data_IF_951513998818
#
_entry.id   IF_951513998818
#
_cell.length_a   1.000
_cell.length_b   1.000
_cell.length_c   1.000
_cell.angle_alpha   90.00
_cell.angle_beta   90.00
_cell.angle_gamma   90.00
#
_symmetry.space_group_name_H-M   'P 1'
#
loop_
_entity.id
_entity.type
_entity.pdbx_description
1 polymer ?
#
# COMPACT_ATOMS: atom_id res chain seq x y z
N UNK A 1 -3.97 -30.07 -29.00
CA UNK A 1 -4.94 -30.68 -27.78
C UNK A 1 -5.83 -29.31 -27.00
N UNK A 2 -6.83 -29.35 -27.28
CA UNK A 2 -6.99 -28.14 -26.21
C UNK A 2 -7.78 -28.97 -24.71
N UNK A 3 -7.20 -28.63 -23.71
CA UNK A 3 -7.93 -29.11 -22.50
C UNK A 3 -8.93 -28.15 -21.78
N UNK A 4 -10.44 -28.66 -22.36
CA UNK A 4 -11.38 -28.13 -21.67
C UNK A 4 -11.53 -28.02 -20.42
N UNK A 5 -11.74 -26.76 -19.88
CA UNK A 5 -11.82 -25.88 -18.67
C UNK A 5 -12.32 -26.88 -17.40
N UNK A 6 -13.63 -27.71 -17.98
CA UNK A 6 -14.72 -28.34 -17.12
C UNK A 6 -13.53 -30.02 -16.65
N UNK A 7 -12.44 -30.79 -17.41
CA UNK A 7 -11.98 -31.61 -17.05
C UNK A 7 -10.71 -31.48 -16.00
N UNK A 8 -10.04 -29.98 -15.95
CA UNK A 8 -9.40 -29.46 -14.94
C UNK A 8 -9.98 -29.58 -13.58
N UNK A 9 -11.40 -29.42 -13.57
CA UNK A 9 -11.89 -29.00 -12.32
C UNK A 9 -12.07 -30.42 -11.70
N UNK A 10 -12.21 -31.18 -12.48
CA UNK A 10 -12.56 -32.69 -12.48
C UNK A 10 -11.46 -33.48 -11.38
N UNK A 11 -9.86 -33.11 -11.65
CA UNK A 11 -8.64 -33.41 -11.49
C UNK A 11 -8.47 -33.11 -10.09
N UNK A 12 -8.80 -31.67 -9.98
CA UNK A 12 -8.76 -31.28 -8.59
C UNK A 12 -9.66 -31.77 -7.57
N UNK A 13 -10.40 -32.31 -8.38
CA UNK A 13 -11.82 -32.43 -7.42
C UNK A 13 -11.54 -33.87 -6.66
N UNK A 14 -10.44 -34.50 -7.73
CA UNK A 14 -10.14 -36.33 -7.25
C UNK A 14 -9.30 -36.47 -6.37
N UNK A 15 -7.92 -35.67 -6.35
CA UNK A 15 -7.20 -35.20 -5.23
C UNK A 15 -7.56 -35.26 -4.24
N UNK A 16 -8.69 -34.43 -3.78
CA UNK A 16 -9.14 -35.07 -2.26
C UNK A 16 -9.81 -36.07 -1.68
N UNK A 17 -9.94 -37.22 -2.70
CA UNK A 17 -10.87 -38.16 -2.16
C UNK A 17 -9.98 -39.51 -2.20
N UNK A 18 -8.65 -39.29 -2.46
CA UNK A 18 -7.99 -40.68 -2.73
C UNK A 18 -7.04 -41.21 -1.19
N UNK A 19 -6.63 -40.09 0.37
CA UNK A 19 -6.23 -40.56 0.89
C UNK A 19 -7.87 -40.99 2.27
N UNK A 20 -8.24 -42.11 2.17
CA UNK A 20 -8.40 -42.74 2.71
C UNK A 20 -9.04 -44.15 2.23
N UNK A 21 -8.24 -44.88 2.71
CA UNK A 21 -8.32 -46.79 3.05
C UNK A 21 -6.85 -47.50 2.77
N UNK A 22 -6.71 -48.31 4.12
CA UNK A 22 -5.57 -48.97 4.83
C UNK A 22 -5.20 -49.19 6.09
N UNK A 23 -5.86 -49.91 6.49
CA UNK A 23 -5.64 -50.54 8.06
C UNK A 23 -5.12 -51.88 8.36
N UNK A 24 -4.18 -51.86 9.11
CA UNK A 24 -3.53 -53.38 9.41
C UNK A 24 -2.67 -54.00 8.80
N UNK A 25 -1.55 -55.00 9.80
CA UNK A 25 -1.10 -55.30 10.78
C UNK A 25 0.23 -54.98 11.06
N UNK A 26 0.63 -54.79 11.51
CA UNK A 26 1.45 -56.02 13.17
C UNK A 26 2.32 -55.60 14.37
N UNK A 27 2.71 -55.98 15.23
CA UNK A 27 3.30 -55.80 16.76
C UNK A 27 4.83 -54.89 16.58
N UNK A 28 4.93 -54.79 17.87
CA UNK A 28 5.04 -55.58 19.16
C UNK A 28 5.55 -54.01 20.05
N UNK A 29 5.65 -53.98 21.35
CA UNK A 29 5.84 -53.55 22.35
C UNK A 29 6.63 -52.41 22.61
N UNK A 30 6.75 -51.60 23.40
CA UNK A 30 7.90 -51.07 24.24
C UNK A 30 7.29 -50.09 25.27
N UNK A 31 7.10 -49.99 26.00
CA UNK A 31 6.45 -48.72 27.16
C UNK A 31 7.53 -47.96 27.49
N UNK A 32 7.06 -47.01 27.47
CA UNK A 32 7.56 -45.29 28.12
C UNK A 32 6.20 -44.55 28.30
N UNK A 33 6.13 -43.86 29.86
CA UNK A 33 5.21 -42.96 30.12
C UNK A 33 5.39 -41.59 29.51
N UNK A 34 3.82 -41.41 28.83
CA UNK A 34 3.62 -40.21 28.09
C UNK A 34 3.82 -38.94 29.07
N UNK A 35 4.73 -37.97 28.82
CA UNK A 35 3.86 -36.41 29.76
C UNK A 35 2.54 -36.28 28.83
N UNK A 36 2.12 -35.02 28.88
CA UNK A 36 0.65 -34.90 27.87
C UNK A 36 1.54 -34.59 26.83
N UNK A 37 0.99 -34.89 25.98
CA UNK A 37 2.11 -34.62 24.62
C UNK A 37 0.53 -33.97 23.58
N UNK A 38 1.09 -32.15 23.63
CA UNK A 38 0.69 -31.75 22.38
C UNK A 38 0.42 -32.89 21.10
N UNK A 39 -1.04 -33.02 20.98
CA UNK A 39 -1.51 -34.12 19.67
C UNK A 39 -1.45 -33.51 18.81
N UNK A 40 -0.82 -33.35 18.14
CA UNK A 40 -0.41 -32.68 16.76
C UNK A 40 -0.17 -33.54 15.79
N UNK A 41 -0.69 -33.65 14.62
CA UNK A 41 -1.19 -34.58 13.50
C UNK A 41 -0.12 -34.42 12.83
N UNK A 42 1.01 -35.03 12.17
CA UNK A 42 1.65 -35.04 11.46
C UNK A 42 1.20 -34.77 9.66
N UNK A 43 1.04 -33.47 9.33
CA UNK A 43 0.29 -32.97 8.53
C UNK A 43 1.11 -32.88 7.05
N UNK A 44 2.32 -34.12 7.30
CA UNK A 44 3.06 -33.86 6.07
C UNK A 44 4.09 -32.60 5.69
N UNK A 45 4.27 -31.82 6.33
CA UNK A 45 5.12 -30.67 6.56
C UNK A 45 6.52 -30.72 7.06
N UNK A 46 6.97 -30.09 5.85
CA UNK A 46 8.79 -30.45 7.20
C UNK A 46 8.88 -29.70 8.12
N UNK A 47 8.03 -28.65 8.55
CA UNK A 47 8.11 -27.78 9.61
C UNK A 47 7.11 -28.36 10.44
N UNK A 48 7.16 -27.57 11.64
CA UNK A 48 5.69 -27.60 12.98
C UNK A 48 5.05 -26.73 12.50
N UNK A 49 3.87 -26.45 12.32
CA UNK A 49 3.10 -25.27 12.70
C UNK A 49 2.83 -24.20 13.87
N UNK A 50 3.16 -23.20 13.84
CA UNK A 50 3.02 -22.16 15.22
C UNK A 50 1.54 -22.32 15.35
N UNK A 51 1.04 -22.21 16.91
CA UNK A 51 -0.44 -22.32 17.34
C UNK A 51 -0.80 -20.92 17.07
N UNK A 52 -1.77 -20.08 16.56
CA UNK A 52 -2.62 -19.22 16.60
C UNK A 52 -3.51 -18.40 17.80
N UNK A 53 -3.87 -17.68 17.83
CA UNK A 53 -4.68 -17.17 18.70
C UNK A 53 -6.29 -17.88 18.39
N UNK A 54 -6.47 -18.07 17.39
CA UNK A 54 -7.54 -18.66 16.23
C UNK A 54 -7.71 -20.60 16.12
N UNK A 55 -8.26 -21.23 16.13
CA UNK A 55 -8.46 -22.22 15.59
C UNK A 55 -8.02 -22.29 13.92
N UNK A 56 -7.40 -22.65 13.27
CA UNK A 56 -7.63 -22.71 11.43
C UNK A 56 -7.96 -24.45 11.47
N UNK A 57 -8.54 -24.68 10.12
CA UNK A 57 -8.58 -26.03 9.52
C UNK A 57 -7.69 -26.63 9.31
N UNK A 58 -6.73 -26.10 9.17
CA UNK A 58 -5.49 -26.97 9.20
C UNK A 58 -4.35 -27.19 10.55
N UNK A 59 -5.48 -27.00 12.02
CA UNK A 59 -4.44 -27.13 13.29
C UNK A 59 -4.83 -28.69 13.69
N UNK A 60 -5.70 -29.32 12.80
CA UNK A 60 -6.07 -30.68 12.97
C UNK A 60 -6.62 -31.03 14.45
N UNK A 61 -7.22 -29.59 14.67
CA UNK A 61 -7.90 -29.88 16.16
C UNK A 61 -9.76 -29.58 16.13
N UNK A 62 -9.87 -31.06 16.63
CA UNK A 62 -11.78 -31.42 16.44
C UNK A 62 -12.60 -30.29 16.54
N UNK A 63 -13.54 -29.85 16.17
CA UNK A 63 -13.95 -28.73 16.30
C UNK A 63 -14.82 -28.44 17.96
N UNK A 64 -14.83 -29.69 18.47
CA UNK A 64 -15.61 -30.04 20.03
C UNK A 64 -14.41 -29.81 21.24
N UNK A 65 -13.16 -29.43 20.36
CA UNK A 65 -11.85 -29.50 21.44
C UNK A 65 -11.38 -28.39 21.43
N UNK A 66 -11.62 -27.06 20.22
CA UNK A 66 -11.21 -25.92 20.16
C UNK A 66 -11.51 -24.85 21.28
N UNK A 67 -12.77 -24.73 21.60
CA UNK A 67 -12.56 -23.51 22.91
C UNK A 67 -11.70 -23.75 23.69
N UNK A 68 -11.16 -25.26 24.14
CA UNK A 68 -10.56 -25.59 25.41
C UNK A 68 -8.90 -25.32 24.55
N UNK A 69 -8.42 -25.33 23.57
CA UNK A 69 -7.05 -25.56 22.51
C UNK A 69 -7.26 -24.05 22.69
N UNK A 70 -7.64 -23.37 22.50
CA UNK A 70 -7.52 -22.04 22.19
C UNK A 70 -8.38 -21.23 23.55
N UNK A 71 -8.38 -21.41 24.81
CA UNK A 71 -8.86 -20.72 25.96
C UNK A 71 -7.80 -19.89 26.41
N UNK A 72 -6.71 -19.69 25.61
CA UNK A 72 -5.44 -19.25 26.73
C UNK A 72 -4.65 -19.04 25.37
N UNK A 73 -4.08 -17.72 25.18
CA UNK A 73 -3.18 -17.51 24.36
C UNK A 73 -1.86 -16.74 25.09
N UNK A 74 -0.60 -16.81 24.51
CA UNK A 74 0.42 -15.71 24.71
C UNK A 74 0.49 -14.78 24.15
N UNK A 75 0.84 -13.53 24.03
CA UNK A 75 0.91 -12.46 23.82
C UNK A 75 2.47 -12.41 23.39
N UNK A 76 3.43 -12.68 22.23
CA UNK A 76 4.62 -12.35 22.19
C UNK A 76 5.26 -11.41 21.37
N UNK A 77 5.45 -10.21 21.75
CA UNK A 77 5.94 -8.79 20.81
C UNK A 77 6.88 -9.28 19.84
N UNK A 78 7.12 -10.22 19.40
CA UNK A 78 8.03 -10.78 18.36
C UNK A 78 7.47 -11.31 17.06
N UNK A 79 8.20 -11.57 15.92
CA UNK A 79 8.30 -12.51 14.98
C UNK A 79 8.36 -13.55 15.30
N UNK A 80 7.54 -14.57 14.95
CA UNK A 80 7.45 -16.17 15.60
C UNK A 80 7.79 -16.53 14.10
N UNK A 81 8.72 -17.18 14.39
CA UNK A 81 9.03 -18.13 12.47
C UNK A 81 8.56 -20.02 13.22
N UNK A 82 8.78 -20.55 12.16
CA UNK A 82 9.05 -22.13 12.20
C UNK A 82 10.23 -21.96 12.47
N UNK A 83 10.69 -23.65 12.92
CA UNK A 83 12.42 -24.29 12.92
C UNK A 83 12.86 -24.01 11.63
N UNK A 84 13.92 -23.08 11.63
CA UNK A 84 15.18 -23.28 10.25
C UNK A 84 14.69 -21.92 9.87
N UNK A 85 13.89 -21.07 10.16
CA UNK A 85 13.35 -19.69 9.51
C UNK A 85 14.57 -18.70 10.13
N UNK A 86 14.50 -17.79 9.60
CA UNK A 86 15.09 -16.47 10.29
C UNK A 86 14.66 -15.43 9.53
N UNK A 87 14.40 -13.97 10.37
CA UNK A 87 14.19 -12.36 9.42
C UNK A 87 15.49 -11.49 9.87
N UNK A 88 15.37 -10.55 8.99
CA UNK A 88 16.44 -9.46 9.02
C UNK A 88 15.67 -8.06 9.28
N UNK A 89 15.89 -7.21 9.66
CA UNK A 89 15.18 -6.03 9.77
C UNK A 89 15.88 -5.22 9.13
N UNK A 90 15.06 -4.96 7.70
CA UNK A 90 16.03 -3.79 6.45
C UNK A 90 15.70 -2.65 6.29
N UNK A 91 15.01 -2.12 7.63
CA UNK A 91 14.86 -0.47 7.59
C UNK A 91 13.18 -0.60 8.35
N UNK A 92 13.58 0.89 9.76
CA UNK A 92 12.29 1.19 10.21
C UNK A 92 11.81 2.27 9.82
N UNK A 93 10.72 3.06 10.50
CA UNK A 93 10.61 4.43 10.50
C UNK A 93 11.51 5.40 10.94
N UNK A 94 12.04 6.47 10.32
CA UNK A 94 12.87 6.86 11.06
C UNK A 94 13.94 7.25 10.10
N UNK A 95 14.45 5.64 9.87
CA UNK A 95 15.60 5.56 9.18
C UNK A 95 16.14 6.93 7.92
N UNK A 96 17.48 6.78 8.04
CA UNK A 96 17.72 7.63 6.38
C UNK A 96 17.12 6.90 5.18
N UNK A 97 16.62 7.75 4.20
CA UNK A 97 16.64 7.37 2.76
C UNK A 97 16.35 8.76 2.20
N UNK A 98 17.28 8.65 1.18
CA UNK A 98 18.04 10.02 -0.16
C UNK A 98 18.18 10.91 1.45
N UNK A 99 17.72 11.85 0.82
CA UNK A 99 17.27 13.45 1.43
C UNK A 99 16.05 13.81 2.66
N UNK A 100 15.52 12.39 3.12
CA UNK A 100 14.20 12.06 3.74
C UNK A 100 14.66 10.68 4.75
N UNK A 101 13.47 10.36 4.85
CA UNK A 101 13.16 9.41 6.04
C UNK A 101 12.47 8.00 5.18
N UNK A 102 12.49 6.97 6.05
CA UNK A 102 11.51 5.61 5.45
C UNK A 102 10.61 6.37 6.44
N UNK A 103 9.25 6.31 5.55
CA UNK A 103 7.98 6.73 6.22
C UNK A 103 7.10 5.83 7.22
N UNK A 104 6.35 5.87 8.29
CA UNK A 104 5.47 5.26 8.58
C UNK A 104 4.36 4.26 7.94
N UNK A 105 4.35 3.26 8.96
CA UNK A 105 3.20 2.09 8.39
C UNK A 105 3.48 1.90 7.12
N UNK A 106 4.95 0.87 6.69
CA UNK A 106 5.11 0.28 5.34
C UNK A 106 3.78 -0.56 5.19
N UNK A 107 3.71 -0.69 3.43
CA UNK A 107 2.61 -1.45 3.36
C UNK A 107 3.14 -2.27 2.18
N UNK A 108 2.58 -2.28 0.92
CA UNK A 108 3.26 -2.68 -0.52
C UNK A 108 4.36 -2.87 -0.64
N UNK A 109 5.03 -3.71 -0.92
CA UNK A 109 6.72 -4.04 -1.11
C UNK A 109 7.20 -4.85 -2.38
N UNK A 110 7.36 -4.22 -3.51
CA UNK A 110 8.50 -4.33 -4.79
C UNK A 110 9.42 -4.97 -5.11
N UNK A 111 10.13 -5.90 -4.95
CA UNK A 111 11.47 -5.92 -5.66
C UNK A 111 11.63 -6.15 -7.15
N UNK A 112 12.43 -4.94 -7.65
CA UNK A 112 13.18 -5.13 -8.82
C UNK A 112 14.52 -5.67 -9.01
N UNK A 113 15.25 -6.67 -9.29
CA UNK A 113 16.39 -7.15 -9.34
C UNK A 113 17.15 -6.41 -9.92
N UNK A 114 18.27 -5.95 -9.65
CA UNK A 114 19.31 -5.32 -10.72
C UNK A 114 20.84 -6.15 -10.61
N UNK A 115 20.93 -7.35 -9.78
CA UNK A 115 21.99 -8.59 -10.18
C UNK A 115 21.57 -9.84 -9.25
N UNK A 116 22.13 -10.39 -8.99
CA UNK A 116 22.45 -11.90 -8.16
C UNK A 116 22.77 -11.07 -6.80
N UNK A 117 21.62 -11.85 -6.21
CA UNK A 117 21.31 -11.10 -4.64
C UNK A 117 21.59 -9.73 -4.59
N UNK A 118 21.12 -8.41 -5.62
CA UNK A 118 20.66 -7.19 -5.31
C UNK A 118 19.77 -6.76 -5.80
N UNK A 119 18.85 -5.70 -5.74
CA UNK A 119 17.73 -4.96 -5.82
C UNK A 119 17.51 -3.75 -5.61
N UNK A 120 16.72 -3.06 -5.87
CA UNK A 120 15.69 -1.93 -5.66
C UNK A 120 14.45 -2.16 -5.05
N UNK A 121 14.08 -2.10 -3.62
CA UNK A 121 12.74 -2.29 -3.07
C UNK A 121 12.32 -0.81 -3.09
N UNK A 122 10.75 -1.04 -3.71
CA UNK A 122 10.00 0.30 -3.63
C UNK A 122 8.97 -0.28 -2.43
N UNK A 123 8.78 0.47 -1.44
CA UNK A 123 8.23 0.88 -0.04
C UNK A 123 7.04 1.98 -0.27
N UNK A 124 5.70 1.25 -0.27
CA UNK A 124 4.38 2.33 0.18
C UNK A 124 4.62 2.48 1.30
N UNK A 125 4.48 3.50 1.67
CA UNK A 125 3.87 4.16 3.35
C UNK A 125 2.83 4.63 3.39
N UNK A 126 1.73 3.92 3.79
CA UNK A 126 -0.06 3.88 3.64
C UNK A 126 -0.40 5.17 4.52
N UNK A 127 -0.70 5.59 5.57
CA UNK A 127 -0.57 6.34 6.52
C UNK A 127 -0.25 6.80 8.13
N UNK A 128 -0.35 7.44 8.79
CA UNK A 128 -0.31 7.75 10.10
C UNK A 128 -0.82 7.18 11.13
N UNK A 129 -0.51 6.47 12.39
CA UNK A 129 -1.76 6.07 13.13
C UNK A 129 -1.56 7.00 14.31
N UNK A 130 -2.17 8.06 13.99
CA UNK A 130 -2.25 9.28 14.83
C UNK A 130 -2.22 9.58 15.86
N UNK A 131 -2.64 8.79 17.46
CA UNK A 131 -2.29 8.93 18.57
C UNK A 131 -0.60 8.19 19.06
N UNK A 132 -0.53 7.48 18.22
CA UNK A 132 0.88 6.52 18.42
C UNK A 132 2.06 7.63 17.56
N UNK A 133 1.74 7.98 16.27
CA UNK A 133 2.63 9.01 15.77
C UNK A 133 3.12 9.74 16.45
N UNK A 134 1.89 10.56 16.88
CA UNK A 134 2.38 11.57 18.19
C UNK A 134 3.25 11.60 18.98
N UNK A 135 2.66 10.22 19.69
CA UNK A 135 4.03 9.92 21.13
C UNK A 135 4.59 9.52 20.41
N UNK A 136 5.08 8.63 19.68
CA UNK A 136 6.88 8.48 19.65
C UNK A 136 7.63 9.28 18.61
N UNK A 137 7.06 10.41 17.75
CA UNK A 137 7.71 11.52 16.89
C UNK A 137 8.90 11.58 17.43
N UNK A 138 9.13 11.98 18.48
CA UNK A 138 10.39 12.98 19.02
C UNK A 138 11.11 11.99 19.32
N UNK A 139 10.47 10.77 19.63
CA UNK A 139 11.19 9.65 20.08
C UNK A 139 12.24 8.85 18.46
N UNK A 140 11.75 8.80 17.79
CA UNK A 140 12.25 8.08 16.70
C UNK A 140 13.24 9.28 15.53
N UNK A 141 12.25 10.20 15.53
CA UNK A 141 12.70 11.84 14.53
C UNK A 141 13.51 12.27 15.50
N UNK A 142 13.53 12.35 16.91
CA UNK A 142 14.22 13.31 17.48
C UNK A 142 14.42 14.87 17.78
N UNK A 143 12.59 15.04 16.91
CA UNK A 143 12.30 16.29 16.43
C UNK A 143 10.85 16.42 17.58
N UNK A 144 10.71 17.71 18.42
CA UNK A 144 9.22 17.78 18.53
C UNK A 144 7.81 18.67 17.81
N UNK A 145 6.55 18.52 17.83
CA UNK A 145 6.49 19.29 17.40
C UNK A 145 5.22 19.63 18.01
N UNK A 146 4.49 20.80 17.66
CA UNK A 146 3.49 21.45 18.41
C UNK A 146 2.29 21.23 18.63
N UNK A 147 2.11 19.67 19.14
CA UNK A 147 0.59 18.75 19.09
C UNK A 147 -0.19 19.39 20.27
N UNK A 148 0.45 19.76 21.57
CA UNK A 148 -0.25 20.56 22.82
C UNK A 148 -1.42 21.63 22.39
N UNK A 149 -0.01 22.31 21.55
CA UNK A 149 -1.02 24.21 21.26
C UNK A 149 -1.58 23.97 20.27
N UNK A 150 -1.59 23.13 19.15
CA UNK A 150 -3.02 22.87 18.06
C UNK A 150 -3.87 22.50 18.45
N UNK A 151 -3.95 21.34 19.38
CA UNK A 151 -4.94 20.43 20.49
C UNK A 151 -5.58 21.51 21.52
N UNK A 152 -5.11 21.99 22.05
CA UNK A 152 -5.26 23.25 22.40
C UNK A 152 -6.44 24.38 22.05
N UNK A 153 -5.76 25.07 20.17
CA UNK A 153 -6.68 25.42 19.80
C UNK A 153 -7.95 25.10 19.19
N UNK A 154 -8.04 24.05 19.11
CA UNK A 154 -8.81 23.16 18.11
C UNK A 154 -9.75 22.62 18.88
N UNK A 155 -10.04 23.05 20.29
CA UNK A 155 -10.55 22.39 21.12
C UNK A 155 -11.97 22.96 21.29
N UNK A 156 -12.60 24.14 20.60
CA UNK A 156 -13.47 24.71 20.78
C UNK A 156 -14.55 23.90 19.20
N UNK A 157 -13.50 23.91 18.64
CA UNK A 157 -13.96 23.09 17.29
C UNK A 157 -14.19 21.53 17.14
N UNK A 158 -14.12 21.00 18.09
CA UNK A 158 -14.09 19.44 18.44
C UNK A 158 -12.70 18.46 17.86
N UNK A 159 -11.71 19.56 17.48
CA UNK A 159 -10.67 19.25 17.19
C UNK A 159 -10.06 19.56 15.40
N UNK A 160 -11.28 20.24 14.87
CA UNK A 160 -11.37 20.13 13.16
C UNK A 160 -11.26 21.67 13.20
N UNK A 161 -10.34 22.07 11.70
CA UNK A 161 -9.98 23.89 12.09
C UNK A 161 -9.85 23.62 10.27
N UNK A 162 -10.20 24.34 9.44
CA UNK A 162 -10.14 24.92 8.46
C UNK A 162 -9.08 25.40 8.54
N UNK A 163 -7.61 24.85 7.85
CA UNK A 163 -6.64 25.85 8.55
C UNK A 163 -6.24 26.65 6.94
N UNK A 164 -6.45 25.41 5.84
CA UNK A 164 -6.67 26.58 4.22
C UNK A 164 -7.43 28.00 5.15
N UNK A 165 -7.79 28.52 5.50
CA UNK A 165 -8.96 29.67 5.39
C UNK A 165 -7.76 30.66 6.62
N UNK A 166 -7.14 29.92 7.18
CA UNK A 166 -6.41 30.64 8.03
C UNK A 166 -5.70 31.95 6.97
N UNK A 167 -5.53 33.27 8.05
CA UNK A 167 -4.60 33.72 7.58
C UNK A 167 -2.86 33.62 7.31
N UNK A 168 -2.30 33.94 6.41
CA UNK A 168 -0.80 33.44 5.83
C UNK A 168 0.13 33.74 7.52
N UNK A 169 -0.13 35.06 7.94
CA UNK A 169 0.70 35.29 8.83
C UNK A 169 0.19 34.38 10.05
N UNK A 170 -0.85 34.18 10.31
CA UNK A 170 -1.63 33.37 12.03
C UNK A 170 -0.49 32.00 12.06
N UNK A 171 0.13 32.82 13.30
CA UNK A 171 0.88 31.32 14.33
C UNK A 171 0.40 29.89 14.24
N UNK A 172 -0.67 30.14 14.33
CA UNK A 172 -2.00 28.68 14.22
C UNK A 172 -2.00 28.12 13.28
N UNK A 173 -1.72 28.57 11.65
CA UNK A 173 -1.67 28.04 10.91
C UNK A 173 -0.32 27.78 10.40
N UNK A 174 1.04 28.17 10.71
CA UNK A 174 2.11 28.13 10.73
C UNK A 174 2.56 26.47 11.58
N UNK A 175 1.80 26.21 13.07
CA UNK A 175 1.88 25.21 13.64
C UNK A 175 1.04 23.57 12.87
N UNK A 176 0.36 24.18 12.44
CA UNK A 176 -0.78 23.11 11.59
C UNK A 176 0.42 22.65 10.29
N UNK A 177 0.54 23.76 9.38
CA UNK A 177 1.65 23.48 8.58
C UNK A 177 2.75 22.43 8.67
N UNK A 178 3.56 22.85 10.72
CA UNK A 178 4.44 21.92 10.37
C UNK A 178 3.84 20.75 11.00
N UNK A 179 2.77 20.63 11.60
CA UNK A 179 2.45 19.10 11.31
C UNK A 179 2.18 18.57 10.15
N UNK A 180 1.37 19.03 9.71
CA UNK A 180 0.83 18.27 8.30
C UNK A 180 2.26 18.09 7.77
N UNK A 181 3.13 18.88 7.74
CA UNK A 181 4.09 18.53 6.43
C UNK A 181 4.88 17.20 6.92
N UNK A 182 5.05 17.31 8.58
CA UNK A 182 6.10 15.95 8.68
C UNK A 182 4.99 14.70 8.54
N UNK A 183 3.96 14.42 8.87
CA UNK A 183 3.23 13.50 8.25
C UNK A 183 2.91 13.56 7.39
N UNK A 184 2.83 14.34 6.17
CA UNK A 184 2.50 13.92 5.02
C UNK A 184 4.07 13.32 4.30
N UNK A 185 5.31 13.37 4.91
CA UNK A 185 6.72 13.31 4.53
C UNK A 185 6.73 11.71 5.09
N UNK A 186 6.11 11.21 6.00
CA UNK A 186 5.48 9.80 6.74
C UNK A 186 4.80 9.25 5.65
N UNK A 187 4.13 9.97 4.52
CA UNK A 187 3.31 8.87 3.57
C UNK A 187 4.33 9.26 2.30
N UNK A 188 3.40 7.83 1.25
CA UNK A 188 4.17 8.19 0.11
C UNK A 188 4.91 6.86 -0.47
N UNK A 189 5.62 6.86 -1.17
CA UNK A 189 6.47 5.80 -1.54
C UNK A 189 8.12 6.01 -1.48
N UNK A 190 8.83 5.29 -1.05
CA UNK A 190 10.25 5.10 -1.33
C UNK A 190 10.60 3.93 -2.01
N UNK A 191 12.05 4.42 -2.73
CA UNK A 191 13.05 3.58 -3.24
C UNK A 191 14.11 3.00 -2.29
N UNK A 192 14.33 1.98 -2.04
CA UNK A 192 15.58 1.38 -1.25
C UNK A 192 16.60 0.95 -1.89
N UNK A 193 18.08 1.01 -1.85
CA UNK A 193 18.42 -0.11 -2.53
C UNK A 193 19.28 -1.51 -1.24
N UNK A 194 19.13 -2.62 -1.89
CA UNK A 194 19.30 -3.95 -1.00
C UNK A 194 19.94 -4.64 -1.51
N UNK A 195 20.94 -5.37 -0.70
CA UNK A 195 22.07 -6.75 -1.41
C UNK A 195 21.88 -7.87 0.00
N UNK A 196 22.24 -8.82 -0.78
CA UNK A 196 22.52 -10.15 0.02
C UNK A 196 24.17 -10.12 0.19
N UNK A 197 24.32 -10.39 1.57
CA UNK A 197 25.54 -10.09 2.20
C UNK A 197 26.40 -11.82 1.82
N UNK A 198 27.48 -12.11 1.65
CA UNK A 198 28.01 -13.24 1.81
C UNK A 198 27.83 -14.19 2.83
N UNK A 199 27.16 -14.49 3.98
CA UNK A 199 26.33 -14.78 5.02
C UNK A 199 24.97 -14.79 4.65
N UNK A 200 24.78 -14.65 3.89
CA UNK A 200 23.52 -14.86 3.13
C UNK A 200 22.16 -13.66 3.71
N UNK A 201 22.31 -12.68 4.63
CA UNK A 201 21.54 -11.89 5.26
C UNK A 201 21.65 -10.32 4.21
N UNK A 202 20.38 -10.38 4.30
CA UNK A 202 20.14 -8.61 3.61
C UNK A 202 20.28 -7.45 3.85
N UNK A 203 20.91 -7.03 2.98
CA UNK A 203 21.33 -5.19 4.43
C UNK A 203 20.79 -4.25 3.29
N UNK A 204 21.04 -2.76 3.67
CA UNK A 204 20.46 -1.53 2.80
C UNK A 204 22.20 -1.47 2.11
N UNK A 205 22.24 -1.14 1.12
CA UNK A 205 23.20 -0.65 0.57
C UNK A 205 23.18 1.20 0.57
N UNK A 206 22.63 1.91 1.27
CA UNK A 206 22.02 3.06 1.44
C UNK A 206 22.56 4.02 -0.26
N UNK A 207 22.31 3.30 -1.24
CA UNK A 207 22.92 4.00 -2.44
C UNK A 207 21.91 5.46 -3.12
N UNK A 208 22.62 6.16 -4.37
CA UNK A 208 22.36 7.80 -4.57
C UNK A 208 20.59 7.24 -5.08
N UNK A 209 20.10 5.65 -5.46
CA UNK A 209 18.98 5.55 -5.61
C UNK A 209 17.83 5.46 -4.71
N UNK A 210 18.67 5.67 -3.61
CA UNK A 210 17.38 5.91 -2.47
C UNK A 210 17.21 7.12 -2.59
N UNK A 211 15.58 6.94 -2.26
CA UNK A 211 15.02 8.08 -2.10
C UNK A 211 13.59 7.91 -1.71
N UNK A 212 12.51 9.21 -1.65
CA UNK A 212 11.55 9.20 -1.21
C UNK A 212 10.48 10.19 -1.87
N UNK A 213 9.55 9.56 -2.64
CA UNK A 213 8.52 10.02 -2.73
C UNK A 213 7.59 10.76 -1.91
N UNK A 214 6.97 11.95 -1.32
CA UNK A 214 6.15 11.98 -0.74
C UNK A 214 5.08 12.45 -0.80
N UNK A 215 4.05 12.16 0.57
CA UNK A 215 2.71 13.13 0.35
C UNK A 215 2.97 14.70 0.15
N UNK A 216 3.98 15.27 0.23
CA UNK A 216 3.95 16.17 0.03
C UNK A 216 5.32 16.75 -1.32
N UNK A 217 5.92 16.19 -1.53
CA UNK A 217 6.94 16.36 -3.39
C UNK A 217 5.86 17.05 -3.79
N UNK A 218 7.09 18.22 -4.58
CA UNK A 218 6.80 18.70 -5.12
C UNK A 218 6.32 20.79 -5.09
N UNK A 219 5.43 20.18 -3.25
CA UNK A 219 5.26 21.66 -2.63
C UNK A 219 7.10 22.83 -2.68
N UNK A 220 7.64 21.80 -2.24
CA UNK A 220 8.76 22.25 -1.27
C UNK A 220 10.41 22.35 -2.84
N UNK A 221 10.06 21.16 -3.04
CA UNK A 221 11.52 20.21 -3.80
C UNK A 221 11.22 20.65 -5.73
N UNK A 222 10.65 20.95 -5.80
CA UNK A 222 9.81 20.90 -7.19
C UNK A 222 9.68 19.55 -8.01
N UNK A 223 9.75 18.62 -7.62
CA UNK A 223 9.59 17.13 -7.86
C UNK A 223 8.23 16.94 -7.85
N UNK A 224 7.34 17.45 -8.41
CA UNK A 224 5.92 17.11 -9.02
C UNK A 224 6.16 16.12 -9.41
N UNK A 225 4.71 15.18 -9.08
CA UNK A 225 4.35 14.01 -9.77
C UNK A 225 3.72 14.65 -11.14
N UNK A 226 4.03 13.65 -12.21
CA UNK A 226 3.30 13.93 -13.21
C UNK A 226 1.68 13.24 -13.69
N UNK A 227 1.03 13.58 -14.68
CA UNK A 227 0.07 12.45 -15.12
C UNK A 227 -0.72 12.44 -16.14
N UNK A 228 -0.95 11.16 -16.62
CA UNK A 228 -1.48 10.68 -18.33
C UNK A 228 -2.75 10.62 -17.95
N UNK A 229 -3.62 10.43 -19.54
CA UNK A 229 -4.98 10.13 -19.70
C UNK A 229 -5.48 11.16 -19.53
N UNK A 230 -7.03 10.85 -19.37
CA UNK A 230 -7.88 11.84 -19.93
C UNK A 230 -8.25 12.81 -18.88
N UNK A 231 -8.10 12.64 -17.21
CA UNK A 231 -7.63 13.69 -16.08
C UNK A 231 -7.20 14.73 -16.27
N UNK A 232 -5.98 14.54 -16.65
CA UNK A 232 -4.64 15.65 -17.34
C UNK A 232 -5.63 16.81 -17.55
N UNK A 233 -6.13 16.12 -18.71
CA UNK A 233 -7.07 17.78 -18.97
C UNK A 233 -8.18 18.31 -18.30
N UNK A 234 -8.76 17.85 -17.11
CA UNK A 234 -9.24 18.85 -16.18
C UNK A 234 -8.69 19.57 -15.14
N UNK A 235 -7.36 18.64 -15.18
CA UNK A 235 -6.53 19.19 -14.07
C UNK A 235 -6.09 21.18 -14.97
N UNK A 236 -5.85 21.20 -16.04
CA UNK A 236 -5.66 22.07 -16.90
C UNK A 236 -6.34 23.26 -16.82
N UNK A 237 -7.78 23.03 -16.50
CA UNK A 237 -9.01 24.21 -16.58
C UNK A 237 -8.91 25.29 -15.79
N UNK A 238 -8.93 26.63 -16.61
CA UNK A 238 -9.46 27.45 -15.94
C UNK A 238 -10.11 28.20 -14.81
N UNK A 239 -11.27 27.43 -15.58
CA UNK A 239 -12.77 28.15 -15.09
C UNK A 239 -13.22 26.58 -14.70
N UNK A 240 -13.70 26.37 -13.36
CA UNK A 240 -14.19 25.00 -13.00
C UNK A 240 -15.25 25.50 -11.86
N UNK A 241 -16.10 24.87 -11.66
CA UNK A 241 -17.46 24.54 -11.05
C UNK A 241 -17.56 25.10 -9.32
N UNK A 242 -15.93 24.41 -9.18
CA UNK A 242 -15.54 24.16 -7.70
C UNK A 242 -13.59 24.47 -7.78
N UNK A 243 -13.05 23.95 -7.23
CA UNK A 243 -11.97 24.61 -6.52
C UNK A 243 -11.17 23.63 -7.40
N UNK A 244 -9.68 24.64 -7.78
CA UNK A 244 -8.61 24.08 -8.61
C UNK A 244 -7.33 25.10 -7.37
N UNK A 245 -6.21 23.96 -7.19
CA UNK A 245 -4.71 24.51 -7.21
C UNK A 245 -4.40 25.49 -7.50
N UNK A 246 -4.68 25.92 -8.48
CA UNK A 246 -3.86 26.32 -9.85
C UNK A 246 -2.35 25.69 -10.18
N UNK A 247 -2.49 24.96 -10.00
CA UNK A 247 -0.88 23.95 -10.41
C UNK A 247 -1.13 23.60 -11.94
N UNK A 248 -2.08 23.43 -12.32
CA UNK A 248 -2.54 23.02 -14.14
C UNK A 248 -2.47 21.24 -13.64
N UNK A 249 -1.82 21.02 -14.57
CA UNK A 249 -1.63 19.17 -14.30
C UNK A 249 -0.10 18.90 -13.16
N UNK A 250 0.69 19.71 -12.88
CA UNK A 250 1.64 19.46 -11.76
C UNK A 250 0.99 19.39 -10.79
N UNK A 251 1.14 18.04 -9.93
CA UNK A 251 0.81 17.12 -8.67
C UNK A 251 1.56 17.50 -7.66
N UNK A 252 1.07 17.72 -6.49
CA UNK A 252 1.82 17.52 -5.39
C UNK A 252 1.58 16.00 -4.35
N UNK A 253 2.62 15.47 -4.11
CA UNK A 253 2.95 14.35 -3.41
C UNK A 253 1.89 13.71 -3.94
N UNK A 254 1.94 12.06 -3.11
CA UNK A 254 1.06 10.82 -3.31
C UNK A 254 1.20 10.21 -1.85
N UNK A 255 -0.20 10.01 -1.44
CA UNK A 255 -0.38 9.41 -0.01
C UNK A 255 -1.39 8.28 0.52
N UNK A 256 -1.59 7.94 1.53
CA UNK A 256 -2.71 6.76 1.56
C UNK A 256 -2.40 5.70 0.66
N UNK A 257 -1.26 5.52 0.34
CA UNK A 257 -0.44 4.30 -1.04
C UNK A 257 -0.72 2.97 0.01
N UNK A 258 -1.37 1.96 -0.75
CA UNK A 258 -2.02 1.03 0.10
C UNK A 258 -1.08 -0.12 -0.15
N UNK A 259 -1.39 -0.68 -1.62
CA UNK A 259 -0.96 -1.95 -2.15
C UNK A 259 -0.58 -1.38 -3.51
N UNK A 260 -0.16 -2.42 -4.43
CA UNK A 260 0.45 -2.16 -5.52
C UNK A 260 0.47 -3.44 -6.69
N UNK A 261 1.47 -3.21 -7.26
CA UNK A 261 2.02 -4.42 -8.45
C UNK A 261 2.92 -3.61 -8.99
N UNK A 262 4.08 -4.90 -9.31
CA UNK A 262 5.20 -4.66 -10.06
C UNK A 262 5.14 -4.71 -11.87
N UNK A 263 5.06 -4.40 -12.61
CA UNK A 263 4.95 -4.63 -14.54
C UNK A 263 5.96 -5.39 -14.28
N UNK A 264 5.72 -5.73 -15.75
CA UNK A 264 6.75 -6.89 -16.52
C UNK A 264 8.33 -6.39 -16.93
N UNK A 265 8.10 -4.60 -17.05
CA UNK A 265 9.03 -4.15 -17.54
C UNK A 265 9.72 -3.15 -16.34
N UNK A 266 9.63 -3.62 -14.87
CA UNK A 266 10.61 -3.45 -13.76
C UNK A 266 9.90 -2.04 -13.44
N UNK A 267 8.98 -1.47 -13.39
CA UNK A 267 8.18 -0.03 -12.73
C UNK A 267 7.54 -0.72 -12.05
N UNK A 268 7.20 -0.24 -10.97
CA UNK A 268 6.38 -0.47 -9.80
C UNK A 268 4.81 0.96 -10.02
N UNK A 269 3.38 0.02 -9.74
CA UNK A 269 2.53 1.02 -9.63
C UNK A 269 1.48 0.68 -8.33
N UNK A 270 1.64 2.24 -7.79
CA UNK A 270 1.11 2.47 -6.16
C UNK A 270 -0.03 3.11 -6.25
N UNK A 271 -0.94 2.24 -5.16
CA UNK A 271 -2.31 2.53 -5.27
C UNK A 271 -2.67 3.86 -3.95
N UNK A 272 -2.88 4.75 -4.47
CA UNK A 272 -3.90 5.91 -3.42
C UNK A 272 -5.05 5.14 -3.14
N UNK A 273 -5.38 4.68 -2.08
CA UNK A 273 -6.40 4.26 -1.36
C UNK A 273 -7.08 4.46 -0.71
N UNK A 274 -7.10 5.11 0.48
CA UNK A 274 -7.82 6.06 1.10
C UNK A 274 -7.73 7.72 1.44
N UNK A 275 -7.56 7.70 0.32
CA UNK A 275 -6.78 9.53 0.20
C UNK A 275 -7.90 10.54 0.43
N UNK A 276 -9.39 10.21 0.63
CA UNK A 276 -10.28 10.73 1.46
C UNK A 276 -9.86 11.17 3.12
N UNK A 277 -8.79 10.56 3.81
CA UNK A 277 -8.33 10.98 4.73
C UNK A 277 -7.84 12.25 4.52
N UNK A 278 -7.27 12.80 3.41
CA UNK A 278 -6.25 14.01 3.49
C UNK A 278 -7.36 15.13 2.67
N UNK A 279 -8.18 14.70 1.29
CA UNK A 279 -8.53 15.44 0.30
C UNK A 279 -9.97 15.22 0.34
N UNK A 280 -10.62 16.16 -0.52
CA UNK A 280 -12.30 15.84 -0.84
C UNK A 280 -12.25 14.41 -1.60
N UNK A 281 -12.67 13.67 -1.38
CA UNK A 281 -13.19 12.43 -2.30
C UNK A 281 -14.49 12.99 -3.30
N UNK A 282 -15.32 13.89 -3.32
CA UNK A 282 -16.46 14.30 -4.56
C UNK A 282 -15.69 15.15 -5.38
N UNK A 283 -15.82 15.13 -6.64
CA UNK A 283 -15.67 15.91 -7.59
C UNK A 283 -17.30 16.48 -7.77
N UNK A 284 -17.26 17.80 -8.37
CA UNK A 284 -18.15 18.37 -9.74
C UNK A 284 -18.29 18.03 -11.07
N UNK A 285 -19.14 17.65 -11.27
CA UNK A 285 -19.53 17.41 -12.87
C UNK A 285 -18.78 17.52 -13.94
N UNK A 286 -18.20 18.91 -13.64
CA UNK A 286 -17.12 19.07 -14.76
C UNK A 286 -15.70 18.55 -14.22
N UNK A 287 -15.02 17.33 -12.96
CA UNK A 287 -14.04 16.84 -12.69
C UNK A 287 -13.30 17.70 -11.86
N UNK A 288 -13.75 19.10 -11.56
CA UNK A 288 -13.21 19.64 -10.24
C UNK A 288 -13.46 19.23 -9.02
N UNK A 289 -12.04 19.96 -7.90
CA UNK A 289 -12.15 19.15 -7.03
C UNK A 289 -13.45 20.32 -5.55
N UNK A 290 -14.06 20.00 -4.74
CA UNK A 290 -14.45 20.72 -3.71
C UNK A 290 -13.27 21.09 -2.88
N UNK A 291 -13.78 22.63 -2.36
CA UNK A 291 -12.58 23.11 -1.60
C UNK A 291 -12.28 22.51 -0.38
N UNK A 292 -11.13 22.95 -0.31
CA UNK A 292 -9.90 22.54 1.27
C UNK A 292 -10.85 22.36 2.08
N UNK A 293 -12.09 23.26 2.81
CA UNK A 293 -12.74 23.20 3.79
C UNK A 293 -13.33 22.37 3.60
N UNK A 294 -13.90 21.44 3.00
CA UNK A 294 -14.23 20.03 2.67
C UNK A 294 -13.81 18.79 3.62
N UNK A 295 -12.27 19.39 3.78
CA UNK A 295 -11.97 17.94 4.61
C UNK A 295 -10.96 18.85 4.75
N UNK A 296 -11.40 19.09 6.45
CA UNK A 296 -10.57 20.76 7.49
C UNK A 296 -9.38 19.62 8.06
N UNK A 297 -7.99 20.07 8.23
CA UNK A 297 -7.57 19.47 9.52
C UNK A 297 -8.32 18.62 10.68
N UNK A 298 -7.89 17.97 11.04
CA UNK A 298 -8.26 17.40 12.57
C UNK A 298 -7.18 16.47 13.45
N UNK A 299 -7.42 17.18 14.42
CA UNK A 299 -6.48 16.67 15.54
C UNK A 299 -7.14 16.34 16.84
N UNK A 300 -6.16 14.96 17.63
CA UNK A 300 -7.22 14.51 18.82
C UNK A 300 -6.22 14.05 19.33
N UNK A 301 -6.30 13.43 20.67
CA UNK A 301 -5.19 12.17 21.34
C UNK A 301 -5.07 11.07 20.26
N UNK A 302 -6.34 10.75 19.05
CA UNK A 302 -6.00 9.33 18.52
C UNK A 302 -5.88 9.90 16.81
N UNK A 303 -6.35 10.99 16.66
CA UNK A 303 -6.17 10.76 14.98
C UNK A 303 -5.37 12.46 14.91
N UNK A 304 -4.78 12.79 13.81
CA UNK A 304 -4.01 13.40 13.06
C UNK A 304 -5.06 13.73 11.58
N UNK A 305 -5.23 13.91 11.18
CA UNK A 305 -5.85 13.76 9.95
C UNK A 305 -6.30 15.45 8.89
N UNK A 306 -6.63 15.29 7.49
CA UNK A 306 -6.83 16.25 6.88
C UNK A 306 -5.31 16.78 6.58
N UNK A 307 -4.65 16.61 6.80
CA UNK A 307 -3.39 17.33 6.71
C UNK A 307 -2.74 18.20 5.45
N UNK A 308 -3.60 18.04 4.48
CA UNK A 308 -3.57 18.35 2.63
C UNK A 308 -4.11 19.84 3.07
N UNK A 309 -4.90 19.75 4.18
CA UNK A 309 -6.16 21.01 4.21
C UNK A 309 -4.91 22.39 3.95
N UNK A 310 -4.32 22.22 4.74
CA UNK A 310 -3.29 23.68 5.28
C UNK A 310 -2.82 24.14 3.83
N UNK A 311 -2.50 23.16 3.04
CA UNK A 311 -1.23 23.59 1.89
C UNK A 311 -2.65 23.54 0.11
N UNK A 312 -3.88 23.67 0.83
CA UNK A 312 -4.71 23.65 -0.68
C UNK A 312 -4.94 22.65 -1.53
N UNK A 313 -4.63 21.79 -1.46
CA UNK A 313 -4.37 20.07 -2.15
C UNK A 313 -5.30 19.68 -2.79
N UNK A 314 -5.74 19.98 -3.85
CA UNK A 314 -7.01 19.51 -4.77
C UNK A 314 -7.22 17.96 -4.75
N UNK A 315 -8.52 17.92 -4.23
CA UNK A 315 -9.12 16.06 -4.12
C UNK A 315 -8.84 15.23 -5.46
N UNK A 316 -9.30 16.13 -6.62
CA UNK A 316 -9.32 15.40 -7.96
C UNK A 316 -7.84 15.11 -8.76
N UNK A 317 -6.76 15.18 -7.82
CA UNK A 317 -5.47 14.82 -7.95
C UNK A 317 -5.17 13.60 -7.27
N UNK A 318 -5.99 13.10 -6.73
CA UNK A 318 -5.90 11.55 -5.78
C UNK A 318 -6.43 10.55 -6.18
N UNK A 319 -6.62 9.58 -5.54
CA UNK A 319 -7.20 8.05 -5.69
C UNK A 319 -6.67 7.42 -7.09
N UNK A 320 -5.56 8.10 -7.69
CA UNK A 320 -5.22 7.73 -8.71
C UNK A 320 -4.07 6.32 -8.18
N UNK A 321 -3.60 5.44 -9.57
CA UNK A 321 -2.70 4.35 -9.59
C UNK A 321 -1.72 5.46 -10.26
N UNK A 322 -0.41 5.42 -9.15
CA UNK A 322 1.21 6.01 -9.44
C UNK A 322 1.62 5.24 -9.89
N UNK A 323 3.08 5.12 -10.96
CA UNK A 323 3.64 4.14 -11.24
C UNK A 323 5.28 5.71 -11.27
N UNK A 324 6.15 4.47 -10.89
CA UNK A 324 7.45 4.96 -10.72
C UNK A 324 8.58 3.53 -11.40
N UNK A 325 9.66 4.82 -11.60
CA UNK A 325 10.44 3.61 -11.96
C UNK A 325 11.73 3.34 -10.68
N UNK A 326 12.01 2.39 -10.33
CA UNK A 326 13.23 2.65 -8.86
C UNK A 326 14.30 2.74 -9.43
N UNK A 327 14.44 2.06 -10.63
CA UNK A 327 15.90 2.32 -11.47
C UNK A 327 16.69 3.46 -12.42
N UNK A 328 15.43 4.25 -12.12
CA UNK A 328 15.24 5.97 -12.51
C UNK A 328 15.74 7.02 -11.49
N UNK A 329 16.50 7.15 -10.82
CA UNK A 329 16.54 8.38 -9.98
C UNK A 329 15.42 9.43 -9.99
N UNK A 330 15.46 10.26 -11.27
CA UNK A 330 15.11 11.66 -11.47
C UNK A 330 13.21 11.13 -11.68
N UNK A 331 12.61 9.92 -11.28
CA UNK A 331 11.38 9.32 -11.52
C UNK A 331 10.80 10.09 -10.27
N UNK A 332 9.75 10.48 -10.06
CA UNK A 332 9.11 10.92 -9.14
C UNK A 332 7.75 10.97 -9.15
N UNK A 333 7.29 9.56 -10.06
CA UNK A 333 5.75 9.27 -9.62
C UNK A 333 4.70 10.11 -10.95
N UNK A 334 3.84 9.04 -12.05
CA UNK A 334 3.06 9.30 -12.67
C UNK A 334 1.59 9.03 -12.27
N UNK A 335 1.06 9.76 -12.28
CA UNK A 335 -0.66 9.29 -12.18
C UNK A 335 -1.28 8.70 -13.41
N UNK A 336 -1.50 7.41 -13.48
CA UNK A 336 -2.59 7.14 -14.74
C UNK A 336 -3.63 7.01 -14.85
N UNK A 337 -4.34 8.22 -14.94
CA UNK A 337 -5.88 8.68 -14.79
C UNK A 337 -6.43 7.58 -15.81
N UNK A 338 -6.61 7.22 -16.76
CA UNK A 338 -7.25 6.05 -17.00
C UNK A 338 -7.40 4.87 -16.63
N UNK A 339 -6.45 4.80 -15.76
CA UNK A 339 -6.91 3.49 -14.87
C UNK A 339 -8.20 3.47 -13.63
N UNK A 340 -8.82 5.07 -14.08
CA UNK A 340 -9.96 4.86 -13.36
C UNK A 340 -9.82 5.66 -11.92
N UNK A 341 -10.47 6.90 -11.12
CA UNK A 341 -10.50 7.54 -9.69
C UNK A 341 -11.25 6.40 -8.60
N UNK A 342 -10.86 5.56 -8.11
CA UNK A 342 -11.31 5.24 -6.90
C UNK A 342 -10.45 5.26 -5.53
N UNK A 343 -10.78 4.28 -4.29
CA UNK A 343 -10.05 3.81 -4.00
C UNK A 343 -9.30 2.57 -4.24
N UNK A 344 -8.01 2.69 -4.51
CA UNK A 344 -7.11 1.84 -4.97
C UNK A 344 -6.53 0.50 -4.69
N UNK A 345 -6.65 -0.44 -4.73
CA UNK A 345 -5.87 -1.71 -3.75
C UNK A 345 -4.67 -2.35 -4.69
N UNK A 346 -4.55 -3.44 -4.54
CA UNK A 346 -3.58 -4.30 -5.33
C UNK A 346 -3.65 -4.07 -6.74
N UNK A 347 -2.82 -4.35 -7.38
CA UNK A 347 -3.06 -4.27 -9.43
C UNK A 347 -2.08 -5.73 -10.07
N UNK A 348 -2.71 -6.20 -10.80
CA UNK A 348 -2.21 -7.07 -11.27
C UNK A 348 -2.04 -6.93 -13.10
N UNK A 349 -1.22 -6.59 -13.41
CA UNK A 349 -0.79 -6.44 -14.74
C UNK A 349 -0.64 -8.07 -15.42
N UNK A 350 -1.71 -7.44 -16.96
CA UNK A 350 -1.17 -8.60 -18.02
C UNK A 350 -0.86 -7.91 -19.53
N UNK A 351 0.51 -8.02 -18.93
CA UNK A 351 1.26 -7.85 -20.93
C UNK A 351 1.32 -8.99 -21.59
N UNK A 352 1.22 -9.01 -22.67
CA UNK A 352 1.19 -10.03 -23.71
C UNK A 352 1.64 -9.69 -24.70
N UNK A 353 2.70 -10.47 -25.73
CA UNK A 353 3.43 -9.54 -26.78
C UNK A 353 2.12 -9.92 -28.02
N UNK A 354 1.61 -8.54 -28.89
CA UNK A 354 1.09 -8.95 -29.24
C UNK A 354 -0.30 -8.58 -29.56
N UNK A 355 -0.39 -8.45 -28.36
CA UNK A 355 -2.55 -8.17 -27.19
C UNK A 355 -1.79 -6.96 -26.53
N UNK A 356 -2.86 -6.15 -27.03
CA UNK A 356 -3.30 -5.17 -25.47
C UNK A 356 -3.17 -5.26 -24.38
N UNK A 357 -1.91 -4.44 -23.48
CA UNK A 357 -2.04 -4.46 -21.72
C UNK A 357 -3.23 -4.61 -20.76
N UNK A 358 -3.73 -5.51 -19.97
CA UNK A 358 -4.31 -5.50 -19.75
C UNK A 358 -3.93 -4.97 -18.41
N UNK A 359 -4.62 -4.18 -17.43
CA UNK A 359 -4.62 -3.88 -15.85
C UNK A 359 -5.91 -4.19 -14.74
N UNK A 360 -5.36 -4.85 -13.97
CA UNK A 360 -6.65 -5.10 -13.28
C UNK A 360 -6.80 -4.54 -11.71
N UNK A 361 -8.09 -4.54 -11.48
CA UNK A 361 -7.49 -3.68 -9.95
C UNK A 361 -8.71 -3.36 -9.08
N UNK A 362 -8.89 -3.49 -7.82
CA UNK A 362 -9.64 -3.53 -7.00
C UNK A 362 -10.22 -2.07 -6.35
N UNK A 363 -11.28 -1.78 -6.11
CA UNK A 363 -12.11 -0.13 -5.21
C UNK A 363 -12.54 -0.91 -3.85
N UNK A 364 -10.93 -1.20 -2.96
CA UNK A 364 -11.56 -1.17 -1.39
C UNK A 364 -12.41 0.21 -0.57
N UNK A 365 -13.59 -0.41 -1.22
CA UNK A 365 -14.80 -0.35 0.09
C UNK A 365 -15.99 -1.00 -0.16
N UNK A 366 -16.88 -0.92 0.78
CA UNK A 366 -18.23 -1.49 0.81
C UNK A 366 -18.95 -0.96 -0.58
N UNK A 367 -19.23 -2.03 -1.14
CA UNK A 367 -20.04 -1.52 -2.66
C UNK A 367 -18.93 -1.32 -3.98
N UNK A 368 -17.78 -1.50 -3.67
CA UNK A 368 -17.14 -1.46 -4.57
C UNK A 368 -16.71 -2.18 -5.72
N UNK A 369 -16.20 -2.38 -6.61
CA UNK A 369 -15.92 -3.00 -7.91
C UNK A 369 -14.91 -3.34 -8.06
N UNK A 370 -14.61 -4.52 -9.14
CA UNK A 370 -13.18 -4.72 -10.01
C UNK A 370 -13.32 -4.21 -10.81
N UNK A 371 -11.86 -3.05 -11.22
CA UNK A 371 -12.01 -2.85 -12.85
C UNK A 371 -10.62 -3.75 -13.47
N UNK A 372 -11.25 -3.13 -14.97
CA UNK A 372 -10.31 -3.89 -15.76
C UNK A 372 -10.22 -2.79 -16.89
N UNK A 373 -8.62 -2.29 -16.82
CA UNK A 373 -8.13 -1.12 -17.78
C UNK A 373 -7.67 -1.92 -18.95
N UNK A 374 -8.21 -1.78 -20.59
CA UNK A 374 -7.40 -2.32 -21.75
C UNK A 374 -6.85 -1.33 -22.62
N UNK A 375 -5.46 -1.43 -22.79
CA UNK A 375 -4.61 -0.15 -23.78
C UNK A 375 -5.38 -0.03 -25.15
N UNK A 376 -5.60 0.75 -26.07
CA UNK A 376 -5.32 0.91 -27.07
C UNK A 376 -4.15 0.38 -27.92
N UNK A 377 -3.27 0.70 -27.51
CA UNK A 377 -1.93 0.12 -28.38
C UNK A 377 -1.81 -1.81 -27.60
N UNK A 378 -0.52 -2.00 -28.59
CA UNK A 378 -0.52 -3.59 -28.20
C UNK A 378 1.07 -3.26 -27.45
N UNK A 379 0.92 -4.40 -26.93
CA UNK A 379 2.50 -4.49 -26.33
C UNK A 379 3.30 -5.46 -27.21
N UNK A 380 4.24 -5.13 -27.76
CA UNK A 380 5.28 -5.15 -28.18
C UNK A 380 6.36 -6.62 -27.45
N UNK A 381 6.87 -5.80 -27.06
CA UNK A 381 7.92 -6.75 -25.43
C UNK A 381 7.63 -6.65 -24.51
N UNK A 382 6.44 -7.73 -23.72
CA UNK A 382 6.73 -7.20 -22.30
C UNK A 382 7.34 -6.96 -21.54
N UNK A 383 8.43 -6.45 -21.26
CA UNK A 383 9.69 -5.94 -20.64
C UNK A 383 9.94 -4.96 -21.10
N UNK A 384 9.60 -4.31 -22.52
CA UNK A 384 9.50 -2.77 -22.39
C UNK A 384 9.64 -1.95 -21.50
N UNK A 385 10.00 -1.12 -21.09
CA UNK A 385 9.86 0.60 -20.33
C UNK A 385 9.00 1.27 -20.75
N UNK A 386 8.66 1.06 -22.55
CA UNK A 386 7.72 2.21 -23.45
C UNK A 386 6.40 1.32 -23.03
N UNK A 387 6.10 0.38 -22.43
CA UNK A 387 4.78 0.03 -22.06
C UNK A 387 4.04 0.70 -21.04
N UNK A 388 4.81 1.53 -20.76
CA UNK A 388 4.43 2.69 -19.66
C UNK A 388 3.21 3.86 -20.53
N UNK A 389 3.48 4.14 -21.61
CA UNK A 389 2.87 4.86 -22.38
C UNK A 389 1.37 4.21 -22.66
N UNK A 390 1.44 2.81 -22.35
CA UNK A 390 0.01 2.14 -23.22
C UNK A 390 -1.24 2.42 -22.47
N UNK A 391 -0.83 2.62 -21.01
CA UNK A 391 -1.62 3.17 -19.67
C UNK A 391 -2.51 4.66 -20.00
N UNK A 392 -1.83 5.45 -20.94
CA UNK A 392 -2.50 6.73 -21.16
C UNK A 392 -3.56 6.22 -22.15
N UNK A 393 -3.88 5.55 -22.94
CA UNK A 393 -4.99 5.16 -24.12
C UNK A 393 -5.87 4.15 -24.07
N UNK A 394 -6.88 4.05 -23.75
CA UNK A 394 -7.76 2.63 -23.58
C UNK A 394 -8.93 2.33 -23.24
N UNK A 395 -9.32 1.51 -22.58
CA UNK A 395 -10.84 1.48 -22.23
C UNK A 395 -10.85 0.96 -20.54
N UNK A 396 -11.43 1.61 -20.00
CA UNK A 396 -11.74 0.91 -18.32
C UNK A 396 -13.07 -0.01 -18.52
N UNK A 397 -13.29 -0.35 -17.86
CA UNK A 397 -14.19 -1.83 -17.35
C UNK A 397 -14.61 -1.79 -16.18
N UNK A 398 -15.72 -1.72 -15.66
CA UNK A 398 -16.18 -2.39 -14.27
C UNK A 398 -16.65 -3.74 -14.31
N UNK A 399 -16.43 -4.43 -13.72
CA UNK A 399 -17.54 -6.21 -13.06
C UNK A 399 -18.70 -5.30 -12.73
N UNK A 400 -19.88 -6.18 -13.75
CA UNK A 400 -20.86 -5.89 -13.03
C UNK A 400 -21.36 -7.78 -12.70
N UNK A 401 -21.89 -8.02 -11.32
CA UNK A 401 -22.67 -8.68 -11.52
C UNK A 401 -24.24 -9.16 -11.85
N UNK A 402 -24.25 -10.00 -12.95
CA UNK A 402 -25.11 -10.87 -13.65
C UNK A 402 -25.88 -11.70 -12.35
N UNK A 403 -27.01 -11.37 -12.14
CA UNK A 403 -28.00 -12.13 -11.56
C UNK A 403 -28.17 -12.87 -12.78
N UNK A 404 -28.05 -14.06 -12.31
CA UNK A 404 -28.13 -15.57 -12.97
C UNK A 404 -29.64 -15.91 -12.71
#
# INVERSE_FOLDING_TARGET
MALQRRNFLKFMAAVASAVALGKLTSCTQLSSTPSPNSGLVDNGLGFQPLQGPLPLPTDGVELAKQSQSYSTYEVVDDLVLPEGFTYDVIAAWGDKVGDSRFGYNNDYLSFVATGEGEGLLTVNFEYISGGTWMQSYAQVIGKSLPFAEVKSAAAATQGEINAFALPNDDPLKAKIQEISREGLIDQGLGVISIKKTADGKWERTNSPMDRRITGISGLIDNRYLKSTGPAAAVFRKEQVQGYTDQLGDRIIGSFQNCAGGTTPWGTVLSAEENFQAQVPEPVYADGSSFAPENCPFVISDKQVNGRANVFGLAGNKYGWMVEIDPANPNDYGTKHTLLGRFHHEAVGVRAVEGKPLAVYSGCDRRGGHVYKFVSKGVVSNPQDKANSGLLAEGTLYAAVKIAA
#
